data_IF_450800070813
#
_entry.id   IF_450800070813
#
_cell.length_a   1.000
_cell.length_b   1.000
_cell.length_c   1.000
_cell.angle_alpha   90.00
_cell.angle_beta   90.00
_cell.angle_gamma   90.00
#
_symmetry.space_group_name_H-M   'P 1'
#
loop_
_entity.id
_entity.type
_entity.pdbx_description
1 polymer ?
#
# COMPACT_ATOMS: atom_id res chain seq x y z
N UNK A 1 89.26 15.68 54.50
CA UNK A 1 89.17 15.89 53.66
C UNK A 1 87.66 15.09 53.34
N UNK A 2 86.53 15.77 53.11
CA UNK A 2 85.33 15.23 52.99
C UNK A 2 84.41 15.22 51.65
N UNK A 3 84.14 13.79 50.98
CA UNK A 3 83.32 14.60 50.04
C UNK A 3 82.16 14.45 50.56
N UNK A 4 81.48 15.54 49.69
CA UNK A 4 79.68 15.66 50.07
C UNK A 4 79.33 14.75 48.54
N UNK A 5 78.34 13.77 49.09
CA UNK A 5 77.59 13.13 48.03
C UNK A 5 76.30 13.70 47.86
N UNK A 6 75.90 14.15 46.55
CA UNK A 6 74.78 15.21 46.77
C UNK A 6 73.59 14.09 45.83
N UNK A 7 72.52 13.38 46.58
CA UNK A 7 71.31 12.94 46.12
C UNK A 7 70.47 14.00 45.31
N UNK A 8 70.31 13.47 44.34
CA UNK A 8 69.29 14.46 43.19
C UNK A 8 68.15 13.34 43.31
N UNK A 9 67.08 13.87 44.01
CA UNK A 9 65.99 13.26 43.81
C UNK A 9 64.84 13.52 43.17
N UNK A 10 64.88 13.26 41.48
CA UNK A 10 64.03 13.52 40.62
C UNK A 10 62.42 13.39 40.71
N UNK A 11 61.71 14.08 41.06
CA UNK A 11 60.10 14.04 41.10
C UNK A 11 59.86 13.81 40.04
N UNK A 12 59.35 12.70 39.72
CA UNK A 12 58.44 12.25 38.34
C UNK A 12 57.26 13.25 38.78
N UNK A 13 56.97 14.38 37.82
CA UNK A 13 55.38 14.98 38.10
C UNK A 13 54.85 13.92 36.95
N UNK A 14 53.70 13.19 37.46
CA UNK A 14 52.62 12.24 36.07
C UNK A 14 52.23 13.22 35.85
N UNK A 15 52.22 13.72 34.00
CA UNK A 15 51.58 14.51 33.45
C UNK A 15 49.77 14.01 33.33
N UNK A 16 48.87 14.36 34.80
CA UNK A 16 47.76 14.34 34.95
C UNK A 16 47.42 14.67 33.61
N UNK A 17 46.51 14.10 32.79
CA UNK A 17 45.87 14.27 31.85
C UNK A 17 44.46 15.60 32.23
N UNK A 18 44.44 16.57 31.57
CA UNK A 18 43.65 17.64 32.31
C UNK A 18 41.99 16.86 31.82
N UNK A 19 41.13 16.98 32.91
CA UNK A 19 39.90 16.65 32.19
C UNK A 19 39.50 17.47 31.19
N UNK A 20 39.45 16.86 29.92
CA UNK A 20 38.86 17.34 28.88
C UNK A 20 37.37 17.71 29.11
N UNK A 21 37.49 19.27 28.62
CA UNK A 21 36.01 19.94 28.62
C UNK A 21 34.71 18.99 28.27
N UNK A 22 33.47 19.00 28.96
CA UNK A 22 32.54 18.49 28.40
C UNK A 22 32.14 18.99 26.85
N UNK A 23 32.59 17.87 26.18
CA UNK A 23 31.68 18.24 24.71
C UNK A 23 30.70 18.32 24.52
N UNK A 24 30.02 18.95 23.73
CA UNK A 24 27.92 19.16 23.53
C UNK A 24 27.96 18.17 22.32
N UNK A 25 27.09 17.24 22.51
CA UNK A 25 26.73 16.66 21.86
C UNK A 25 26.59 16.80 20.14
N UNK A 26 26.14 18.10 20.42
CA UNK A 26 25.79 18.99 18.61
C UNK A 26 26.96 18.93 18.21
N UNK A 27 28.18 19.29 18.71
CA UNK A 27 29.31 19.15 18.28
C UNK A 27 30.08 18.00 17.79
N UNK A 28 29.64 16.87 17.81
CA UNK A 28 29.80 15.79 17.12
C UNK A 28 29.63 15.60 16.01
N UNK A 29 30.31 14.52 15.12
CA UNK A 29 29.64 14.26 14.08
C UNK A 29 28.68 13.68 14.16
N UNK A 30 27.79 14.08 12.80
CA UNK A 30 26.11 13.60 12.78
C UNK A 30 26.04 11.90 12.86
N UNK A 31 25.34 11.09 13.21
CA UNK A 31 25.03 9.96 12.69
C UNK A 31 23.42 9.83 11.42
N UNK A 32 24.15 9.53 10.79
CA UNK A 32 22.79 9.35 10.04
C UNK A 32 22.06 8.35 9.85
N UNK A 33 20.54 7.83 9.75
CA UNK A 33 19.76 7.21 9.91
C UNK A 33 18.84 7.59 8.39
N UNK A 34 18.53 5.58 7.83
CA UNK A 34 17.72 5.47 7.09
C UNK A 34 17.11 4.50 7.47
N UNK A 35 15.72 4.67 7.23
CA UNK A 35 14.07 3.93 7.57
C UNK A 35 13.87 2.61 6.15
N UNK A 36 13.86 1.30 6.54
CA UNK A 36 14.25 0.12 5.52
C UNK A 36 12.83 -0.71 5.63
N UNK A 37 11.66 -0.02 5.32
CA UNK A 37 10.44 -0.92 5.98
C UNK A 37 9.91 -1.47 4.96
N UNK A 38 8.88 -2.46 4.95
CA UNK A 38 8.05 -2.88 4.26
C UNK A 38 8.91 -3.90 3.29
N UNK A 39 8.55 -3.92 1.80
CA UNK A 39 9.24 -4.97 1.02
C UNK A 39 9.93 -4.60 0.42
N UNK A 40 11.58 -4.43 -0.16
CA UNK A 40 12.55 -3.57 -0.77
C UNK A 40 12.27 -4.25 -2.22
N UNK A 41 11.60 -2.98 -2.48
CA UNK A 41 11.11 -3.05 -4.05
C UNK A 41 12.35 -2.44 -4.52
N UNK A 42 12.08 -1.36 -5.87
CA UNK A 42 13.20 -0.54 -6.25
C UNK A 42 13.10 0.12 -6.15
N UNK A 43 12.17 1.01 -5.40
CA UNK A 43 12.11 2.43 -4.25
C UNK A 43 13.02 2.31 -3.28
N UNK A 44 13.08 1.85 -2.52
CA UNK A 44 14.07 1.51 -1.10
C UNK A 44 15.35 1.20 -1.41
N UNK A 45 15.43 0.22 -2.44
CA UNK A 45 17.04 -0.26 -3.04
C UNK A 45 17.52 1.33 -3.27
N UNK A 46 16.96 2.04 -4.55
CA UNK A 46 17.53 2.94 -4.17
C UNK A 46 17.47 4.30 -3.47
N UNK A 47 16.68 3.96 -2.30
CA UNK A 47 16.91 4.83 -1.20
C UNK A 47 18.03 4.65 -0.18
N UNK A 48 18.64 3.13 -0.28
CA UNK A 48 19.45 2.75 0.37
C UNK A 48 20.66 3.25 -0.24
N UNK A 49 20.76 3.07 -1.72
CA UNK A 49 21.87 4.02 -2.08
C UNK A 49 22.70 5.20 -2.02
N UNK A 50 21.17 5.69 -2.06
CA UNK A 50 21.53 7.38 -1.70
C UNK A 50 21.78 7.44 -0.37
N UNK A 51 21.19 7.09 0.70
CA UNK A 51 21.77 7.40 1.57
C UNK A 51 23.19 6.72 2.18
N UNK A 52 23.57 5.77 1.31
CA UNK A 52 25.43 5.51 1.47
C UNK A 52 25.69 6.49 1.41
N UNK A 53 25.41 7.18 0.02
CA UNK A 53 26.30 8.02 -1.04
C UNK A 53 25.94 9.33 -0.22
N UNK A 54 25.05 10.17 -0.20
CA UNK A 54 24.94 10.81 1.02
C UNK A 54 25.54 11.34 2.52
N UNK A 55 25.39 10.19 2.63
CA UNK A 55 26.50 9.87 3.98
C UNK A 55 27.80 10.37 4.10
N UNK A 56 27.96 9.70 3.02
CA UNK A 56 29.79 9.60 2.61
C UNK A 56 29.75 10.76 2.82
N UNK A 57 29.36 11.68 1.61
CA UNK A 57 29.58 12.99 0.87
C UNK A 57 28.89 14.16 1.80
N UNK A 58 28.48 13.75 2.96
CA UNK A 58 27.92 14.40 4.24
C UNK A 58 28.59 14.72 5.23
N UNK A 59 29.77 13.95 5.48
CA UNK A 59 30.27 13.93 6.70
C UNK A 59 30.57 12.99 7.38
N UNK A 60 29.02 12.31 7.88
CA UNK A 60 28.26 11.42 8.55
C UNK A 60 29.69 10.32 9.03
N UNK A 61 29.54 10.05 10.73
CA UNK A 61 30.39 9.43 10.84
C UNK A 61 30.23 7.92 11.04
N UNK A 62 28.74 7.70 10.68
CA UNK A 62 28.12 6.60 10.49
C UNK A 62 27.16 6.30 9.96
N UNK A 63 26.38 5.43 9.11
CA UNK A 63 25.20 5.40 8.69
C UNK A 63 24.86 4.03 9.26
N UNK A 64 23.07 4.25 10.11
CA UNK A 64 22.40 3.39 10.65
C UNK A 64 21.15 2.81 9.72
N UNK A 65 21.36 1.77 9.24
CA UNK A 65 19.87 1.48 8.66
C UNK A 65 19.08 0.66 9.60
N UNK A 66 18.03 1.19 10.09
CA UNK A 66 17.18 0.73 10.62
C UNK A 66 15.71 -0.32 9.48
N UNK A 67 15.81 -1.32 10.04
CA UNK A 67 15.39 -2.65 9.07
C UNK A 67 14.15 -3.14 9.97
N UNK A 68 13.14 -3.32 8.92
CA UNK A 68 11.58 -4.08 9.29
C UNK A 68 11.12 -4.13 8.06
N UNK A 69 11.80 -5.51 7.19
CA UNK A 69 11.38 -5.62 6.27
C UNK A 69 11.12 -7.50 6.09
N UNK A 70 10.04 -7.79 5.81
CA UNK A 70 9.50 -8.79 4.97
C UNK A 70 10.54 -10.34 4.26
N UNK A 71 11.37 -9.12 3.50
CA UNK A 71 11.69 -10.16 2.15
C UNK A 71 12.09 -8.36 0.83
N UNK A 72 12.86 -9.20 -0.28
CA UNK A 72 12.97 -7.89 -1.63
C UNK A 72 12.03 -8.86 -2.69
N UNK A 73 11.81 -7.85 -3.58
CA UNK A 73 10.97 -8.24 -4.39
C UNK A 73 11.64 -7.42 -5.87
N UNK A 74 12.91 -7.28 -5.68
CA UNK A 74 13.86 -6.70 -6.64
C UNK A 74 14.36 -8.18 -7.29
N UNK A 75 15.23 -8.25 -8.70
CA UNK A 75 15.75 -9.30 -8.81
C UNK A 75 17.30 -8.95 -8.44
N UNK A 76 18.30 -10.54 -8.27
CA UNK A 76 19.19 -10.70 -7.73
C UNK A 76 20.43 -9.68 -7.92
N UNK A 77 20.52 -9.36 -9.42
CA UNK A 77 21.42 -8.06 -9.60
C UNK A 77 20.97 -6.91 -9.13
N UNK A 78 20.52 -6.46 -9.03
CA UNK A 78 19.85 -5.34 -8.24
C UNK A 78 19.86 -4.82 -6.52
N UNK A 79 19.61 -6.47 -6.22
CA UNK A 79 19.93 -6.35 -4.92
C UNK A 79 21.40 -6.49 -4.59
N UNK A 80 22.41 -7.15 -5.14
CA UNK A 80 24.16 -7.37 -5.51
C UNK A 80 24.28 -5.90 -5.33
N UNK A 81 23.60 -5.00 -6.46
CA UNK A 81 24.65 -3.64 -6.28
C UNK A 81 24.16 -2.79 -4.69
N UNK A 82 22.66 -3.04 -4.12
CA UNK A 82 22.27 -2.80 -2.83
C UNK A 82 23.56 -3.28 -1.80
N UNK A 83 23.79 -4.46 -1.79
CA UNK A 83 25.00 -5.13 -0.90
C UNK A 83 26.04 -4.73 -1.18
N UNK A 84 26.70 -4.43 -2.94
CA UNK A 84 28.01 -4.30 -2.54
C UNK A 84 27.99 -2.33 -2.36
N UNK A 85 27.23 -1.59 -2.36
CA UNK A 85 27.08 -0.26 -2.37
C UNK A 85 27.58 -0.29 -0.55
N UNK A 86 26.83 -0.72 0.21
CA UNK A 86 26.84 -1.16 1.37
C UNK A 86 28.28 -1.65 2.19
N UNK A 87 28.37 -2.75 1.59
CA UNK A 87 29.81 -3.18 1.67
C UNK A 87 31.12 -2.67 1.27
N UNK A 88 30.95 -1.44 -0.05
CA UNK A 88 31.97 -0.67 -0.20
C UNK A 88 31.70 0.77 0.11
N UNK A 89 30.71 1.16 1.36
CA UNK A 89 31.08 2.50 1.77
C UNK A 89 32.13 3.00 2.37
N UNK A 90 32.70 4.31 2.12
CA UNK A 90 34.01 4.87 2.55
C UNK A 90 33.39 5.25 4.31
N UNK A 91 32.07 5.23 4.76
CA UNK A 91 32.07 5.11 6.14
C UNK A 91 31.37 3.78 6.92
N UNK A 92 31.21 4.19 7.87
CA UNK A 92 31.15 2.61 8.65
C UNK A 92 29.16 3.11 8.17
N UNK A 93 29.20 1.29 8.25
CA UNK A 93 27.39 1.01 8.14
C UNK A 93 27.30 0.28 9.24
N UNK A 94 26.10 0.39 10.23
CA UNK A 94 24.99 -0.38 11.42
C UNK A 94 24.06 -0.77 10.68
N UNK A 95 23.68 -1.62 10.32
CA UNK A 95 22.23 -2.46 10.35
C UNK A 95 21.59 -3.06 11.84
N UNK A 96 20.66 -2.32 12.06
CA UNK A 96 19.77 -2.73 13.32
C UNK A 96 18.26 -3.11 12.33
N UNK A 97 18.24 -4.15 12.92
CA UNK A 97 16.80 -4.80 13.26
C UNK A 97 15.64 -4.34 14.17
N UNK A 98 14.95 -3.25 13.77
CA UNK A 98 13.98 -2.18 15.25
C UNK A 98 13.45 -1.24 14.29
N UNK A 99 12.25 -0.85 14.81
CA UNK A 99 12.10 -1.53 16.51
C UNK A 99 12.01 -2.48 17.09
N UNK A 100 11.15 -2.84 18.48
CA UNK A 100 10.83 -4.36 18.63
C UNK A 100 9.80 -4.74 18.25
N UNK A 101 10.44 -6.07 17.74
CA UNK A 101 9.30 -6.51 16.76
C UNK A 101 9.45 -6.69 15.66
N UNK A 102 10.23 -5.95 15.19
CA UNK A 102 11.08 -5.97 13.63
C UNK A 102 11.36 -7.30 13.19
N UNK A 103 11.29 -6.92 11.77
CA UNK A 103 11.75 -8.41 11.12
C UNK A 103 12.84 -7.88 10.26
N UNK A 104 13.57 -9.07 9.64
CA UNK A 104 14.68 -9.18 8.52
C UNK A 104 14.58 -10.63 7.75
N UNK A 105 13.82 -10.83 6.92
CA UNK A 105 13.80 -12.02 6.58
C UNK A 105 13.87 -11.75 4.53
N UNK A 106 13.48 -13.11 4.58
CA UNK A 106 14.33 -13.41 3.13
C UNK A 106 15.53 -12.63 2.88
N UNK A 107 15.45 -12.15 1.55
CA UNK A 107 17.29 -11.15 1.35
C UNK A 107 17.42 -9.97 2.08
N UNK A 108 16.55 -9.04 2.98
CA UNK A 108 16.71 -8.52 3.45
C UNK A 108 17.55 -8.55 4.89
N UNK A 109 17.12 -10.00 5.41
CA UNK A 109 18.97 -10.40 6.27
C UNK A 109 20.18 -10.40 5.68
N UNK A 110 20.21 -10.66 4.72
CA UNK A 110 21.75 -10.41 4.35
C UNK A 110 22.41 -9.05 4.01
N UNK A 111 21.49 -7.59 4.25
CA UNK A 111 21.79 -6.45 5.20
C UNK A 111 23.08 -6.87 6.53
N UNK A 112 22.41 -7.64 7.37
CA UNK A 112 23.43 -7.78 8.23
C UNK A 112 24.54 -8.77 7.84
N UNK A 113 24.64 -9.60 6.79
CA UNK A 113 25.71 -10.05 6.78
C UNK A 113 26.92 -9.16 5.66
N UNK A 114 26.94 -7.89 5.40
CA UNK A 114 27.22 -7.07 4.38
C UNK A 114 27.61 -5.82 5.61
N UNK A 115 27.14 -5.62 6.28
CA UNK A 115 27.40 -4.26 7.36
C UNK A 115 28.58 -4.37 7.94
N UNK A 116 29.00 -3.64 8.51
CA UNK A 116 30.00 -3.42 9.58
C UNK A 116 29.84 -3.87 10.91
N UNK A 117 28.68 -3.11 11.68
CA UNK A 117 27.90 -3.19 12.18
C UNK A 117 26.80 -4.15 12.68
N UNK A 118 26.31 -4.79 13.22
CA UNK A 118 25.02 -5.17 13.09
C UNK A 118 24.48 -5.48 14.73
N UNK A 119 22.88 -5.19 14.77
CA UNK A 119 22.23 -5.07 15.93
C UNK A 119 20.98 -5.99 16.13
N UNK A 120 20.17 -5.85 16.90
CA UNK A 120 18.71 -6.23 16.53
C UNK A 120 17.91 -5.79 17.96
N UNK A 121 16.78 -5.27 17.92
CA UNK A 121 16.10 -4.49 18.93
C UNK A 121 14.87 -6.29 19.71
N UNK A 122 14.81 -6.23 21.17
CA UNK A 122 13.78 -7.08 21.43
C UNK A 122 12.86 -7.78 20.85
N UNK A 123 12.17 -8.97 20.65
CA UNK A 123 11.28 -9.62 20.37
C UNK A 123 11.19 -9.56 18.67
N UNK A 124 12.43 -8.92 18.11
CA UNK A 124 12.26 -9.00 16.62
C UNK A 124 13.26 -10.28 16.20
N UNK A 125 13.55 -10.76 14.93
CA UNK A 125 13.51 -11.60 14.09
C UNK A 125 14.36 -11.47 12.97
N UNK A 126 15.26 -12.78 12.42
CA UNK A 126 16.23 -12.56 11.31
C UNK A 126 15.70 -14.24 10.61
N UNK A 127 15.70 -14.18 9.52
CA UNK A 127 16.27 -15.43 8.51
C UNK A 127 15.30 -15.74 7.43
N UNK A 128 14.64 -16.56 7.21
CA UNK A 128 14.28 -17.27 5.99
C UNK A 128 14.93 -16.25 4.78
N UNK A 129 15.55 -16.86 4.64
CA UNK A 129 17.20 -16.16 3.82
C UNK A 129 16.90 -16.90 2.30
N UNK A 130 16.16 -17.91 2.44
CA UNK A 130 16.33 -19.05 0.87
C UNK A 130 17.59 -19.68 0.88
N UNK A 131 18.07 -19.94 -0.29
CA UNK A 131 19.50 -20.26 -0.35
C UNK A 131 20.73 -19.05 -0.44
N UNK A 132 21.94 -19.28 0.15
CA UNK A 132 22.60 -18.13 0.43
C UNK A 132 23.21 -17.18 -1.00
N UNK A 133 22.97 -16.09 -0.56
CA UNK A 133 23.35 -14.86 -1.83
C UNK A 133 24.53 -15.21 -2.22
N UNK A 134 24.51 -15.32 -3.94
CA UNK A 134 26.14 -14.83 -4.56
C UNK A 134 26.71 -13.35 -4.05
N UNK A 135 27.33 -12.56 -3.35
CA UNK A 135 28.25 -11.65 -3.82
C UNK A 135 29.34 -11.93 -4.38
N UNK A 136 29.41 -10.95 -5.70
CA UNK A 136 31.03 -11.59 -6.66
C UNK A 136 31.02 -12.57 -6.99
N UNK A 137 30.11 -13.79 -7.06
CA UNK A 137 30.51 -15.46 -6.94
C UNK A 137 30.84 -15.54 -5.81
N UNK A 138 30.62 -15.24 -4.52
CA UNK A 138 31.25 -15.85 -3.25
C UNK A 138 29.45 -15.84 -2.16
N UNK A 139 29.63 -16.80 -2.34
CA UNK A 139 28.36 -17.46 -1.01
C UNK A 139 28.58 -16.16 0.20
N UNK A 140 27.22 -15.26 0.63
CA UNK A 140 27.31 -14.56 1.76
C UNK A 140 27.19 -15.78 2.97
N UNK A 141 27.55 -15.43 4.01
CA UNK A 141 28.11 -16.05 5.26
C UNK A 141 27.14 -15.46 6.65
N UNK A 142 26.58 -15.67 7.24
CA UNK A 142 25.86 -14.95 8.55
C UNK A 142 26.67 -16.43 9.88
N UNK A 143 27.73 -16.88 9.87
CA UNK A 143 28.46 -17.65 10.81
C UNK A 143 27.66 -18.94 10.65
N UNK A 144 27.53 -19.66 11.62
CA UNK A 144 26.91 -21.04 11.82
C UNK A 144 25.38 -20.95 11.78
N UNK A 145 24.96 -19.75 11.64
CA UNK A 145 23.71 -19.52 11.57
C UNK A 145 22.73 -20.01 9.70
N UNK A 146 23.98 -19.33 9.36
CA UNK A 146 23.84 -19.46 7.29
C UNK A 146 22.62 -20.49 7.50
N UNK A 147 22.78 -21.76 7.57
CA UNK A 147 21.85 -23.11 7.03
C UNK A 147 20.76 -22.60 8.09
N UNK A 148 20.76 -22.68 9.51
CA UNK A 148 19.16 -22.70 9.99
C UNK A 148 18.66 -21.40 9.30
N UNK A 149 19.22 -20.39 9.07
CA UNK A 149 18.19 -19.18 8.41
C UNK A 149 17.61 -19.28 7.43
N UNK A 150 17.84 -20.56 6.50
CA UNK A 150 17.69 -20.93 5.25
C UNK A 150 16.08 -21.04 5.18
N UNK A 151 15.36 -21.22 6.10
CA UNK A 151 13.96 -21.82 6.31
C UNK A 151 13.64 -21.42 7.78
N UNK A 152 14.42 -21.29 8.36
CA UNK A 152 14.24 -21.09 9.98
C UNK A 152 13.98 -18.97 10.29
N UNK A 153 13.40 -18.91 11.44
CA UNK A 153 14.11 -17.49 12.27
C UNK A 153 14.88 -17.98 13.19
N UNK A 154 15.48 -16.62 13.82
CA UNK A 154 16.16 -16.54 14.82
C UNK A 154 15.78 -15.30 15.57
N UNK A 155 15.46 -15.98 16.80
CA UNK A 155 15.72 -14.32 17.82
C UNK A 155 16.79 -13.58 17.95
N UNK A 156 16.91 -12.32 18.70
CA UNK A 156 17.95 -11.68 19.04
C UNK A 156 18.47 -12.49 20.16
N UNK A 157 18.37 -13.46 21.42
CA UNK A 157 19.53 -14.31 21.83
C UNK A 157 20.04 -15.12 20.87
N UNK A 158 19.38 -15.77 20.37
CA UNK A 158 19.50 -16.83 19.18
C UNK A 158 20.31 -16.22 18.18
N UNK A 159 20.03 -15.07 17.51
CA UNK A 159 20.93 -14.84 16.17
C UNK A 159 22.39 -13.90 16.65
N UNK A 160 22.28 -13.71 18.36
CA UNK A 160 23.59 -13.48 18.81
C UNK A 160 24.22 -14.29 19.46
N UNK A 161 23.95 -15.52 20.27
CA UNK A 161 24.85 -16.98 20.27
C UNK A 161 25.13 -17.37 18.70
N UNK A 162 24.25 -17.47 17.76
CA UNK A 162 24.96 -17.83 16.63
C UNK A 162 25.99 -17.28 15.97
N UNK A 163 26.43 -16.02 16.25
CA UNK A 163 26.81 -14.90 15.76
C UNK A 163 26.55 -14.03 14.25
N UNK A 164 25.08 -14.47 14.18
CA UNK A 164 24.56 -13.68 13.47
C UNK A 164 25.08 -11.98 13.52
N UNK A 165 24.89 -11.14 14.98
CA UNK A 165 25.12 -10.13 15.28
C UNK A 165 26.69 -9.76 15.44
N UNK A 166 27.20 -9.04 15.22
CA UNK A 166 28.43 -8.34 15.52
C UNK A 166 29.11 -7.45 16.06
N UNK A 167 27.72 -6.96 17.22
CA UNK A 167 27.57 -5.57 18.26
C UNK A 167 28.02 -6.61 19.39
N UNK A 168 28.39 -6.64 20.45
CA UNK A 168 28.81 -7.27 21.47
C UNK A 168 27.64 -6.94 22.80
N UNK A 169 26.22 -6.87 22.59
CA UNK A 169 25.00 -6.47 23.91
C UNK A 169 24.86 -7.27 24.15
N UNK A 170 23.67 -6.73 25.24
CA UNK A 170 23.12 -7.98 26.57
C UNK A 170 22.48 -8.46 25.35
N UNK A 171 22.04 -10.03 26.12
CA UNK A 171 20.94 -10.93 25.03
C UNK A 171 19.47 -9.95 25.06
N UNK A 172 19.48 -8.97 25.73
CA UNK A 172 18.10 -8.14 25.68
C UNK A 172 18.26 -7.46 24.22
N UNK A 173 19.45 -7.53 23.76
CA UNK A 173 19.25 -6.98 22.54
C UNK A 173 19.45 -4.93 22.39
N UNK A 174 18.91 -4.52 21.67
CA UNK A 174 19.45 -2.91 21.34
C UNK A 174 17.82 -2.28 21.29
N UNK A 175 16.50 -1.97 22.07
CA UNK A 175 15.53 -1.30 21.75
C UNK A 175 15.30 -0.18 21.60
N UNK A 176 16.07 0.75 21.47
CA UNK A 176 15.84 1.86 20.85
C UNK A 176 17.50 2.45 20.20
N UNK A 177 17.31 3.13 18.79
CA UNK A 177 18.35 3.58 18.10
C UNK A 177 19.35 4.34 19.22
N UNK A 178 18.54 5.47 20.14
CA UNK A 178 19.49 5.85 21.10
C UNK A 178 20.33 4.88 21.52
N UNK A 179 19.99 3.45 21.91
CA UNK A 179 20.85 2.42 22.61
C UNK A 179 21.79 2.04 21.95
N UNK A 180 21.49 1.92 20.11
CA UNK A 180 22.15 1.92 19.07
C UNK A 180 23.52 2.58 18.85
N UNK A 181 23.35 4.00 19.79
CA UNK A 181 24.25 5.17 19.15
C UNK A 181 25.17 4.69 20.74
N UNK A 182 24.89 4.69 21.32
CA UNK A 182 25.58 4.39 23.04
C UNK A 182 26.37 2.86 22.69
N UNK A 183 25.87 1.80 21.79
CA UNK A 183 26.50 0.63 21.44
C UNK A 183 27.57 0.62 20.13
N UNK A 184 27.43 1.76 19.46
CA UNK A 184 28.31 2.31 18.42
C UNK A 184 29.81 2.80 18.42
N UNK A 185 29.73 3.76 20.08
CA UNK A 185 30.71 4.74 21.25
C UNK A 185 32.07 3.91 20.97
N UNK A 186 33.09 4.69 20.71
CA UNK A 186 34.49 4.38 20.79
C UNK A 186 34.72 2.75 19.81
N UNK A 187 33.80 1.91 18.96
CA UNK A 187 34.06 1.22 18.14
C UNK A 187 34.91 1.92 17.41
N UNK A 188 36.04 1.00 16.85
CA UNK A 188 37.17 1.22 15.73
C UNK A 188 36.20 0.59 14.32
N UNK A 189 35.61 1.19 13.02
CA UNK A 189 35.63 0.69 12.28
C UNK A 189 35.59 1.29 11.32
N UNK A 190 36.36 0.47 9.85
CA UNK A 190 36.84 0.84 8.39
C UNK A 190 38.33 2.10 9.13
N UNK A 191 39.05 1.44 10.38
CA UNK A 191 40.24 2.47 10.33
C UNK A 191 39.61 3.63 11.22
N UNK A 192 38.38 4.03 11.98
CA UNK A 192 37.77 5.34 12.14
C UNK A 192 37.13 5.01 13.71
N UNK A 193 37.57 5.61 14.59
CA UNK A 193 36.97 5.48 16.15
C UNK A 193 35.91 6.31 16.09
N UNK A 194 34.64 5.97 16.11
CA UNK A 194 33.15 6.17 16.20
C UNK A 194 33.21 7.34 17.71
N UNK A 195 32.44 8.41 17.53
CA UNK A 195 32.43 9.12 18.69
C UNK A 195 31.14 9.41 18.55
N UNK A 196 30.35 8.87 19.21
CA UNK A 196 28.52 8.97 19.11
C UNK A 196 27.61 8.79 20.24
N UNK A 197 28.33 9.26 21.35
CA UNK A 197 28.27 9.81 23.13
C UNK A 197 29.16 10.70 23.55
N UNK A 198 28.57 11.90 23.73
CA UNK A 198 29.07 13.13 24.29
C UNK A 198 28.97 13.20 26.08
N UNK A 199 29.93 13.60 26.66
CA UNK A 199 29.65 13.58 28.21
C UNK A 199 29.08 15.28 28.84
N UNK A 200 28.08 15.54 28.68
CA UNK A 200 27.65 16.86 28.93
C UNK A 200 27.01 17.44 30.59
N UNK A 201 27.43 18.42 31.02
CA UNK A 201 26.67 18.77 32.08
C UNK A 201 25.42 18.81 31.92
N UNK A 202 24.74 17.93 33.61
CA UNK A 202 22.80 18.55 33.49
C UNK A 202 22.37 19.46 33.85
N UNK A 203 21.10 20.13 34.01
CA UNK A 203 20.74 21.26 34.44
C UNK A 203 21.25 21.05 36.63
N UNK A 204 21.50 20.03 36.33
CA UNK A 204 21.77 19.60 37.89
C UNK A 204 23.05 19.74 38.64
N UNK A 205 23.80 19.70 37.05
CA UNK A 205 25.55 19.65 37.61
C UNK A 205 26.21 18.38 37.28
N UNK A 206 25.12 17.26 37.32
CA UNK A 206 25.85 15.88 36.87
C UNK A 206 26.24 16.26 35.72
N UNK A 207 27.18 15.13 35.25
CA UNK A 207 28.04 14.05 34.43
C UNK A 207 26.28 13.10 33.59
N UNK A 208 26.08 13.43 32.27
CA UNK A 208 25.10 12.90 31.50
C UNK A 208 25.53 12.64 30.10
N UNK A 209 25.33 10.78 29.83
CA UNK A 209 25.61 10.87 28.29
C UNK A 209 24.68 10.86 27.75
N UNK A 210 25.16 11.89 26.50
CA UNK A 210 23.74 12.18 25.53
C UNK A 210 24.70 11.89 24.05
N UNK A 211 23.75 10.67 23.37
CA UNK A 211 23.86 10.11 21.87
C UNK A 211 24.18 11.58 21.11
N UNK A 212 24.93 11.34 20.19
CA UNK A 212 25.10 12.42 18.99
C UNK A 212 23.86 12.66 18.20
N UNK A 213 23.85 13.88 17.69
CA UNK A 213 22.59 14.08 16.95
C UNK A 213 22.39 13.36 15.67
N UNK A 214 21.14 12.85 15.44
CA UNK A 214 20.53 11.89 14.24
C UNK A 214 20.30 12.60 13.33
N UNK A 215 20.83 12.28 11.86
CA UNK A 215 19.87 13.21 10.42
C UNK A 215 19.21 11.69 10.10
N UNK A 216 17.62 12.18 10.16
CA UNK A 216 16.76 11.13 9.49
C UNK A 216 16.53 11.03 7.44
N UNK A 217 16.77 10.42 7.38
CA UNK A 217 16.59 9.87 5.48
C UNK A 217 15.27 9.42 5.02
N UNK A 218 14.45 9.57 4.52
CA UNK A 218 13.32 9.15 4.59
C UNK A 218 13.09 9.42 2.79
N UNK A 219 12.44 8.44 2.57
CA UNK A 219 11.80 8.09 1.17
C UNK A 219 11.14 10.07 1.33
N UNK A 220 11.24 10.49 -0.31
CA UNK A 220 10.37 11.24 -0.96
C UNK A 220 9.42 11.20 -0.86
N UNK A 221 8.20 12.35 -1.05
CA UNK A 221 6.82 12.02 -0.37
C UNK A 221 6.43 10.98 -1.98
N UNK A 222 6.61 11.36 -3.04
CA UNK A 222 6.50 10.58 -4.13
C UNK A 222 6.83 9.09 -4.23
N UNK A 223 8.10 9.16 -3.83
CA UNK A 223 8.80 7.81 -3.57
C UNK A 223 7.71 7.17 -2.55
N UNK A 224 7.55 7.21 -1.49
CA UNK A 224 6.83 7.01 -0.25
C UNK A 224 5.44 6.21 -0.57
N UNK A 225 4.66 7.27 -1.81
CA UNK A 225 3.51 7.06 -2.60
C UNK A 225 4.24 5.73 -3.34
N UNK A 226 4.87 5.25 -4.31
CA UNK A 226 5.16 4.39 -4.77
C UNK A 226 5.75 3.03 -4.32
N UNK A 227 6.13 3.53 -3.35
CA UNK A 227 7.19 2.44 -1.94
C UNK A 227 5.26 1.64 -1.85
N UNK A 228 4.48 2.88 -1.34
CA UNK A 228 3.26 2.24 -0.68
C UNK A 228 2.52 1.29 -1.67
N UNK A 229 2.40 1.71 -2.79
CA UNK A 229 1.57 1.49 -3.51
C UNK A 229 2.36 -0.69 -4.29
N UNK A 230 3.39 -0.57 -3.77
CA UNK A 230 4.10 -1.79 -4.31
C UNK A 230 4.25 -2.45 -3.34
N UNK A 231 2.59 -2.20 -2.74
CA UNK A 231 2.61 -3.66 -1.55
C UNK A 231 1.56 -4.50 -2.23
N UNK A 232 1.58 -5.52 -2.20
CA UNK A 232 0.75 -6.51 -2.77
C UNK A 232 -0.80 -6.38 -2.56
N UNK A 233 -1.53 -6.14 -1.63
CA UNK A 233 -2.86 -5.56 -1.06
C UNK A 233 -3.12 -4.31 -1.79
N UNK A 234 -2.27 -3.33 -1.79
CA UNK A 234 -2.72 -2.13 -2.13
C UNK A 234 -2.53 -2.46 -3.75
N UNK A 235 -1.40 -2.63 -4.67
CA UNK A 235 -1.13 -2.80 -5.66
C UNK A 235 -2.26 -3.47 -6.31
N UNK A 236 -2.96 -5.03 -6.07
CA UNK A 236 -4.08 -5.13 -6.38
C UNK A 236 -5.13 -4.72 -6.45
N UNK A 237 -5.18 -3.60 -5.01
CA UNK A 237 -6.94 -3.21 -4.98
C UNK A 237 -6.76 -1.88 -5.78
N UNK A 238 -5.82 -1.17 -6.23
CA UNK A 238 -5.31 -0.15 -6.90
C UNK A 238 -5.94 -0.14 -8.11
N UNK A 239 -5.33 -1.63 -8.60
CA UNK A 239 -5.84 -1.73 -10.42
C UNK A 239 -7.02 -2.02 -10.28
N UNK A 240 -7.74 -3.04 -9.75
CA UNK A 240 -9.00 -3.66 -9.60
C UNK A 240 -9.91 -2.58 -9.56
N UNK A 241 -9.70 -2.12 -8.46
CA UNK A 241 -10.73 -0.92 -8.56
C UNK A 241 -10.90 0.56 -9.78
N UNK A 242 -9.40 0.62 -9.55
CA UNK A 242 -9.09 1.78 -10.84
C UNK A 242 -9.63 1.31 -11.76
N UNK A 243 -9.47 0.40 -12.15
CA UNK A 243 -10.12 0.19 -13.71
C UNK A 243 -11.52 -0.11 -13.75
N UNK A 244 -12.38 -0.51 -12.20
CA UNK A 244 -13.54 -0.83 -12.40
C UNK A 244 -14.36 1.05 -12.29
N UNK A 245 -13.66 1.98 -11.49
CA UNK A 245 -14.09 3.33 -11.65
C UNK A 245 -14.33 3.99 -13.05
N UNK A 246 -12.76 3.27 -14.32
CA UNK A 246 -12.86 4.32 -15.19
C UNK A 246 -13.81 2.98 -16.28
N UNK A 247 -14.44 2.03 -15.76
CA UNK A 247 -15.43 1.56 -16.40
C UNK A 247 -16.98 2.48 -16.14
N UNK A 248 -16.92 2.86 -14.71
CA UNK A 248 -17.82 3.59 -14.05
C UNK A 248 -18.36 4.61 -15.22
N UNK A 249 -16.76 5.52 -14.95
CA UNK A 249 -17.20 6.72 -15.82
C UNK A 249 -17.49 6.55 -17.03
N UNK A 250 -16.83 5.88 -17.40
CA UNK A 250 -17.40 5.72 -19.18
C UNK A 250 -19.11 5.50 -19.89
N UNK A 251 -19.66 4.69 -18.53
CA UNK A 251 -21.30 4.27 -18.33
C UNK A 251 -21.96 5.32 -17.84
N UNK A 252 -21.26 6.11 -16.75
CA UNK A 252 -22.18 6.95 -16.27
C UNK A 252 -21.94 8.66 -17.29
N UNK A 253 -21.31 9.05 -17.91
CA UNK A 253 -20.85 10.19 -18.44
C UNK A 253 -21.10 11.33 -17.21
N UNK A 254 -20.14 11.30 -16.38
CA UNK A 254 -19.90 11.87 -15.16
C UNK A 254 -19.05 13.26 -15.46
N UNK A 255 -18.92 13.94 -14.54
CA UNK A 255 -17.83 15.26 -14.46
C UNK A 255 -16.70 15.20 -14.57
N UNK A 256 -16.08 13.42 -15.27
CA UNK A 256 -14.88 13.14 -14.81
C UNK A 256 -14.33 12.97 -13.17
N UNK A 257 -14.79 12.99 -12.59
CA UNK A 257 -13.84 12.54 -11.08
C UNK A 257 -13.56 10.91 -10.86
N UNK A 258 -14.19 10.65 -11.24
CA UNK A 258 -14.50 8.79 -11.22
C UNK A 258 -13.25 8.14 -11.76
N UNK A 259 -13.39 9.01 -13.47
CA UNK A 259 -12.34 8.72 -14.25
C UNK A 259 -11.17 8.90 -14.10
N UNK A 260 -11.05 10.41 -13.43
CA UNK A 260 -9.45 10.61 -12.71
C UNK A 260 -9.05 10.11 -11.62
N UNK A 261 -9.67 9.84 -10.43
CA UNK A 261 -9.31 8.86 -9.83
C UNK A 261 -9.16 7.43 -9.90
N UNK A 262 -9.43 6.77 -10.73
CA UNK A 262 -9.92 5.80 -11.78
C UNK A 262 -8.68 5.61 -12.20
N UNK A 263 -8.18 6.71 -13.12
CA UNK A 263 -7.04 6.72 -14.36
C UNK A 263 -5.72 6.81 -12.95
N UNK A 264 -5.81 7.42 -12.07
CA UNK A 264 -4.73 7.69 -10.91
C UNK A 264 -4.00 6.19 -10.50
N UNK A 265 -5.32 5.63 -10.08
CA UNK A 265 -5.34 4.12 -9.08
C UNK A 265 -4.93 3.08 -10.30
N UNK A 266 -5.12 3.64 -10.86
CA UNK A 266 -4.74 2.45 -12.09
C UNK A 266 -3.17 2.26 -12.35
N UNK A 267 -3.03 3.75 -12.86
CA UNK A 267 -1.37 3.71 -13.21
C UNK A 267 -0.46 2.96 -11.56
N UNK A 268 -1.12 3.65 -10.31
CA UNK A 268 -0.47 3.57 -9.24
C UNK A 268 -0.36 2.21 -9.07
N UNK A 269 -1.88 1.40 -9.56
CA UNK A 269 -1.79 -0.12 -9.32
C UNK A 269 -0.74 -0.56 -10.26
N UNK A 270 -0.47 -0.39 -11.76
CA UNK A 270 0.01 -0.68 -12.28
C UNK A 270 1.84 -0.85 -12.33
N UNK A 271 1.93 0.38 -11.79
CA UNK A 271 3.04 0.14 -10.92
C UNK A 271 3.28 -0.43 -10.03
N UNK A 272 2.99 -0.88 -8.71
CA UNK A 272 3.06 -1.46 -8.01
C UNK A 272 2.81 -3.15 -8.07
N UNK A 273 1.92 -3.57 -9.20
CA UNK A 273 2.53 -5.17 -10.04
C UNK A 273 3.29 -4.92 -10.60
N UNK A 274 4.10 -4.00 -11.33
CA UNK A 274 5.23 -3.80 -11.96
C UNK A 274 5.92 -4.00 -11.00
N UNK A 275 6.62 -3.77 -10.07
CA UNK A 275 7.59 -3.91 -8.87
C UNK A 275 7.42 -5.54 -8.32
N UNK A 276 6.36 -6.02 -8.35
CA UNK A 276 5.60 -7.06 -7.89
C UNK A 276 6.38 -8.34 -8.75
N UNK A 277 6.31 -9.54 -8.21
CA UNK A 277 6.50 -10.93 -9.17
C UNK A 277 4.97 -11.39 -9.20
N UNK A 278 4.47 -10.68 -10.20
CA UNK A 278 2.94 -10.81 -10.54
C UNK A 278 2.85 -11.99 -11.59
N UNK A 279 1.74 -13.15 -11.81
CA UNK A 279 1.42 -13.99 -12.76
C UNK A 279 1.26 -13.28 -14.00
N UNK A 280 1.95 -13.33 -15.20
CA UNK A 280 1.13 -12.96 -16.40
C UNK A 280 -0.01 -13.03 -17.25
N UNK A 281 -0.34 -14.41 -16.67
CA UNK A 281 -1.59 -14.89 -17.11
C UNK A 281 -3.00 -14.30 -16.15
N UNK A 282 -2.56 -14.42 -15.18
CA UNK A 282 -3.76 -14.13 -13.79
C UNK A 282 -3.83 -12.72 -13.92
N UNK A 283 -2.79 -12.01 -14.03
CA UNK A 283 -2.81 -10.47 -14.76
C UNK A 283 -4.14 -9.85 -15.52
N UNK A 284 -4.10 -11.35 -16.87
CA UNK A 284 -4.76 -11.16 -18.00
C UNK A 284 -6.02 -11.40 -17.69
N UNK A 285 -6.03 -12.43 -16.76
CA UNK A 285 -7.35 -12.79 -16.23
C UNK A 285 -8.30 -11.89 -15.60
N UNK A 286 -7.87 -10.93 -14.64
CA UNK A 286 -8.68 -9.85 -14.44
C UNK A 286 -8.41 -9.07 -14.82
N UNK A 287 -8.00 -8.62 -16.19
CA UNK A 287 -8.17 -7.98 -17.15
C UNK A 287 -9.61 -8.19 -17.78
N UNK A 288 -9.13 -9.04 -18.13
CA UNK A 288 -10.58 -9.69 -19.34
C UNK A 288 -11.80 -10.09 -17.75
N UNK A 289 -11.58 -10.22 -16.54
CA UNK A 289 -12.68 -9.99 -15.66
C UNK A 289 -13.63 -8.70 -15.76
N UNK A 290 -12.80 -7.39 -16.16
CA UNK A 290 -13.68 -6.24 -16.04
C UNK A 290 -14.24 -6.16 -17.32
N UNK A 291 -13.48 -6.74 -18.72
CA UNK A 291 -14.39 -6.50 -19.87
C UNK A 291 -15.36 -7.03 -20.01
N UNK A 292 -15.58 -8.83 -19.03
CA UNK A 292 -16.86 -9.37 -19.00
C UNK A 292 -18.05 -8.66 -18.27
N UNK A 293 -17.21 -7.97 -17.01
CA UNK A 293 -17.75 -7.29 -16.29
C UNK A 293 -18.75 -6.19 -16.86
N UNK A 294 -17.94 -5.32 -17.95
CA UNK A 294 -17.94 -4.28 -18.48
C UNK A 294 -19.24 -4.51 -19.49
N UNK A 295 -19.09 -5.89 -20.30
CA UNK A 295 -20.46 -5.96 -21.36
C UNK A 295 -21.77 -6.09 -20.65
N UNK A 296 -21.84 -6.44 -19.61
CA UNK A 296 -23.33 -6.42 -18.95
C UNK A 296 -24.00 -5.29 -18.19
N UNK A 297 -22.80 -4.77 -18.16
CA UNK A 297 -23.56 -3.00 -17.57
C UNK A 297 -24.00 -2.33 -18.76
N UNK A 298 -23.62 -2.59 -19.80
CA UNK A 298 -24.82 -1.86 -20.85
C UNK A 298 -26.39 -2.18 -21.04
N UNK A 299 -26.19 -3.34 -20.76
CA UNK A 299 -27.71 -4.02 -20.54
C UNK A 299 -28.48 -3.47 -19.30
N UNK A 300 -27.77 -3.29 -18.33
CA UNK A 300 -28.34 -2.79 -16.76
C UNK A 300 -28.98 -4.04 -16.11
N UNK A 301 -28.98 -5.16 -16.33
CA UNK A 301 -29.22 -6.15 -15.58
C UNK A 301 -28.01 -7.94 -15.96
N UNK A 302 -27.68 -7.51 -14.76
CA UNK A 302 -26.65 -8.73 -14.69
C UNK A 302 -26.71 -9.72 -15.08
N UNK A 303 -26.08 -10.28 -16.16
CA UNK A 303 -26.09 -11.68 -17.15
C UNK A 303 -24.83 -12.64 -16.89
N UNK A 304 -25.14 -13.28 -18.18
CA UNK A 304 -23.95 -14.58 -18.24
C UNK A 304 -22.74 -13.88 -18.45
N UNK A 305 -22.34 -12.88 -18.53
CA UNK A 305 -21.12 -12.22 -18.75
C UNK A 305 -20.58 -11.40 -17.36
N UNK A 306 -21.49 -11.17 -16.18
CA UNK A 306 -21.25 -10.95 -15.06
C UNK A 306 -20.55 -12.04 -14.35
N UNK A 307 -21.32 -13.14 -14.90
CA UNK A 307 -21.48 -14.45 -13.85
C UNK A 307 -19.55 -14.85 -14.46
N UNK A 308 -19.20 -14.84 -15.53
CA UNK A 308 -17.89 -15.48 -16.29
C UNK A 308 -16.94 -14.29 -15.69
N UNK A 309 -17.24 -13.04 -15.52
CA UNK A 309 -16.36 -11.64 -15.02
C UNK A 309 -16.19 -12.11 -13.68
N UNK A 310 -16.69 -12.13 -13.09
CA UNK A 310 -16.88 -12.78 -11.30
C UNK A 310 -15.97 -13.73 -10.96
N UNK A 311 -16.31 -15.06 -12.12
CA UNK A 311 -15.44 -16.31 -12.23
C UNK A 311 -13.95 -16.11 -11.96
N UNK A 312 -13.64 -15.22 -13.32
CA UNK A 312 -11.98 -14.85 -13.90
C UNK A 312 -12.08 -13.66 -12.88
N UNK A 313 -12.49 -13.01 -12.11
CA UNK A 313 -11.87 -12.12 -10.87
C UNK A 313 -11.17 -12.35 -9.34
N UNK A 314 -12.45 -13.80 -9.46
CA UNK A 314 -12.24 -14.46 -8.28
C UNK A 314 -10.82 -15.18 -8.48
N UNK A 315 -10.62 -16.03 -9.47
CA UNK A 315 -9.57 -17.27 -9.97
C UNK A 315 -7.95 -15.85 -10.28
N UNK A 316 -8.31 -14.60 -10.73
CA UNK A 316 -7.13 -14.10 -10.68
C UNK A 316 -6.72 -13.42 -9.31
N UNK A 317 -7.33 -13.15 -8.49
CA UNK A 317 -7.00 -12.50 -7.33
C UNK A 317 -6.66 -13.57 -6.67
N UNK A 318 -6.72 -14.82 -6.41
CA UNK A 318 -5.91 -15.80 -5.35
C UNK A 318 -4.77 -16.21 -6.35
N UNK A 319 -4.44 -16.57 -7.19
CA UNK A 319 -2.94 -16.85 -8.43
C UNK A 319 -2.55 -15.28 -9.21
N UNK A 320 -2.60 -14.36 -8.54
CA UNK A 320 -2.36 -12.92 -9.30
C UNK A 320 -0.87 -13.00 -8.54
N UNK A 321 -0.20 -13.50 -7.75
CA UNK A 321 1.02 -13.44 -7.19
C UNK A 321 2.10 -14.91 -7.18
N UNK A 322 2.77 -15.03 -7.94
CA UNK A 322 3.81 -16.05 -7.33
C UNK A 322 4.22 -16.64 -6.06
N UNK A 323 4.09 -17.50 -5.72
CA UNK A 323 4.94 -18.32 -4.51
C UNK A 323 6.00 -18.57 -4.17
N UNK A 324 6.79 -17.77 -4.19
CA UNK A 324 8.20 -18.05 -4.44
C UNK A 324 8.95 -17.35 -3.49
N UNK A 325 7.57 -16.23 -2.81
CA UNK A 325 8.43 -15.65 -1.36
C UNK A 325 6.80 -16.14 -0.35
N UNK A 326 6.67 -17.57 -0.33
CA UNK A 326 5.12 -17.20 0.42
C UNK A 326 4.32 -16.21 1.42
N UNK A 327 5.22 -16.00 2.98
CA UNK A 327 4.89 -14.84 3.73
C UNK A 327 4.84 -13.56 3.24
N UNK A 328 5.71 -13.49 2.47
CA UNK A 328 5.70 -11.51 2.20
C UNK A 328 4.32 -11.11 0.83
N UNK A 329 4.08 -11.72 0.37
CA UNK A 329 3.17 -11.68 -0.72
C UNK A 329 2.29 -11.72 -0.35
N UNK A 330 2.24 -12.74 0.53
CA UNK A 330 0.41 -13.23 0.57
C UNK A 330 -0.43 -12.31 1.57
N UNK A 331 -1.57 -12.00 -0.09
CA UNK A 331 -2.99 -11.03 0.44
C UNK A 331 -3.99 -11.54 2.03
N UNK A 332 -3.87 -10.92 2.79
CA UNK A 332 -4.42 -11.34 3.47
C UNK A 332 -6.19 -11.83 2.85
N UNK A 333 -6.62 -12.88 3.25
CA UNK A 333 -7.65 -13.83 3.07
C UNK A 333 -9.20 -12.40 3.43
N UNK A 334 -9.05 -11.64 4.18
CA UNK A 334 -10.13 -10.82 4.65
C UNK A 334 -10.03 -9.52 2.97
N UNK A 335 -8.93 -8.92 3.01
CA UNK A 335 -8.90 -8.11 1.95
C UNK A 335 -9.37 -9.09 0.40
N UNK A 336 -8.84 -10.27 0.49
CA UNK A 336 -9.30 -10.73 -1.21
C UNK A 336 -10.94 -11.03 -0.80
N UNK A 337 -11.53 -11.52 0.29
CA UNK A 337 -12.99 -11.48 0.47
C UNK A 337 -13.66 -9.92 -0.01
N UNK A 338 -12.82 -8.94 1.42
CA UNK A 338 -13.36 -7.31 0.58
C UNK A 338 -13.40 -6.81 -0.77
N UNK A 339 -12.42 -7.48 -1.67
CA UNK A 339 -12.00 -6.86 -2.52
C UNK A 339 -12.80 -7.61 -3.82
N UNK A 340 -13.79 -9.12 -3.50
CA UNK A 340 -14.14 -9.40 -4.42
C UNK A 340 -15.61 -8.94 -3.80
N UNK A 341 -15.85 -8.96 -2.98
CA UNK A 341 -17.21 -8.71 -2.07
C UNK A 341 -17.62 -7.46 -2.91
N UNK A 342 -16.82 -6.07 -2.73
CA UNK A 342 -17.03 -4.80 -3.14
C UNK A 342 -17.04 -4.80 -4.70
N UNK A 343 -16.65 -5.34 -5.46
CA UNK A 343 -16.04 -6.03 -6.59
C UNK A 343 -17.59 -6.11 -7.36
N UNK A 344 -18.07 -7.63 -6.72
CA UNK A 344 -19.70 -7.97 -7.41
C UNK A 344 -20.90 -6.85 -6.98
N UNK A 345 -20.62 -6.25 -5.85
CA UNK A 345 -21.46 -5.13 -5.50
C UNK A 345 -21.21 -4.05 -6.57
N UNK A 346 -20.48 -3.43 -6.73
CA UNK A 346 -20.20 -2.34 -7.48
C UNK A 346 -20.80 -2.98 -9.17
N UNK A 347 -20.42 -4.49 -9.29
CA UNK A 347 -20.79 -4.57 -11.38
C UNK A 347 -22.09 -5.00 -10.92
N UNK A 348 -22.72 -5.38 -9.74
CA UNK A 348 -24.16 -6.68 -9.59
C UNK A 348 -25.38 -5.24 -9.17
N UNK A 349 -24.95 -4.72 -7.97
CA UNK A 349 -26.20 -3.88 -7.31
C UNK A 349 -25.95 -2.47 -8.13
N UNK A 350 -24.31 -1.51 -7.96
CA UNK A 350 -24.05 0.09 -8.16
C UNK A 350 -24.56 0.21 -9.61
N UNK A 351 -23.99 -0.16 -10.13
CA UNK A 351 -23.54 -0.29 -12.12
C UNK A 351 -24.61 0.09 -12.91
N UNK A 352 -25.63 -1.19 -12.40
CA UNK A 352 -26.94 -1.71 -13.71
C UNK A 352 -27.95 -0.65 -12.69
N UNK A 353 -27.67 -0.27 -11.41
CA UNK A 353 -29.05 0.71 -10.79
C UNK A 353 -28.20 2.24 -11.35
N UNK A 354 -27.47 2.56 -11.24
CA UNK A 354 -26.97 3.88 -12.33
C UNK A 354 -27.43 4.03 -13.62
N UNK A 355 -26.82 2.70 -13.93
CA UNK A 355 -27.49 3.05 -16.04
C UNK A 355 -29.05 2.87 -16.02
N UNK A 356 -30.05 1.96 -15.00
CA UNK A 356 -31.46 2.40 -15.33
C UNK A 356 -32.11 3.62 -14.73
N UNK A 357 -30.97 4.10 -13.65
CA UNK A 357 -31.27 5.59 -13.52
C UNK A 357 -31.19 6.56 -14.62
N UNK A 358 -30.41 6.87 -15.38
CA UNK A 358 -29.89 7.48 -16.27
C UNK A 358 -31.14 7.56 -17.13
N UNK A 359 -31.48 6.18 -17.67
CA UNK A 359 -32.56 6.05 -18.89
C UNK A 359 -33.44 6.25 -18.27
N UNK A 360 -34.19 6.02 -16.75
CA UNK A 360 -35.61 6.50 -16.35
C UNK A 360 -35.94 7.87 -17.02
N UNK A 361 -36.75 7.66 -18.16
CA UNK A 361 -37.62 9.33 -18.66
C UNK A 361 -38.24 10.12 -16.95
N UNK A 362 -37.57 11.27 -16.96
CA UNK A 362 -37.80 12.17 -15.62
C UNK A 362 -39.26 12.44 -15.99
N UNK A 363 -40.31 11.58 -15.15
CA UNK A 363 -41.61 12.03 -14.52
C UNK A 363 -42.03 13.36 -13.85
N UNK A 364 -40.91 13.91 -13.48
CA UNK A 364 -40.91 14.73 -12.56
C UNK A 364 -41.20 16.26 -13.35
N UNK A 365 -42.37 16.51 -12.52
CA UNK A 365 -43.54 17.69 -12.92
C UNK A 365 -44.91 17.63 -13.25
N UNK A 366 -45.10 16.48 -13.95
CA UNK A 366 -46.44 15.95 -15.02
C UNK A 366 -47.55 15.08 -13.88
N UNK A 367 -46.98 14.86 -12.85
CA UNK A 367 -47.78 13.86 -11.95
C UNK A 367 -49.15 14.60 -11.52
N UNK A 368 -49.43 15.81 -11.55
CA UNK A 368 -50.68 16.39 -11.26
C UNK A 368 -51.51 16.06 -12.58
N UNK A 369 -51.15 15.51 -13.82
CA UNK A 369 -52.14 15.05 -14.76
C UNK A 369 -52.60 13.75 -14.48
N UNK A 370 -52.18 13.20 -13.80
CA UNK A 370 -52.47 11.64 -13.28
C UNK A 370 -54.26 11.80 -12.48
N UNK A 371 -55.01 11.38 -12.96
CA UNK A 371 -56.15 11.36 -12.55
C UNK A 371 -57.07 12.60 -13.41
N UNK A 372 -56.43 13.41 -13.85
CA UNK A 372 -57.47 14.33 -14.68
C UNK A 372 -57.87 13.60 -15.57
N UNK A 373 -59.33 14.12 -16.12
CA UNK A 373 -60.00 14.04 -17.39
C UNK A 373 -59.55 15.05 -19.00
N UNK A 374 -60.20 14.35 -19.38
CA UNK A 374 -59.55 14.66 -21.17
C UNK A 374 -60.43 13.91 -22.57
N UNK A 375 -60.09 14.53 -23.38
CA UNK A 375 -60.96 13.84 -24.53
C UNK A 375 -60.18 13.40 -25.47
N UNK A 376 -60.42 11.83 -25.98
CA UNK A 376 -59.45 11.45 -27.09
C UNK A 376 -59.57 12.71 -28.33
N UNK A 377 -58.41 12.98 -29.18
CA UNK A 377 -58.62 13.31 -30.21
C UNK A 377 -58.30 12.74 -31.62
N UNK A 378 -57.97 11.54 -31.16
CA UNK A 378 -58.11 10.59 -32.46
C UNK A 378 -58.50 9.23 -31.88
N UNK A 379 -58.22 7.99 -32.46
CA UNK A 379 -58.86 6.82 -32.28
C UNK A 379 -57.53 6.38 -31.68
N UNK A 380 -58.14 5.54 -30.31
CA UNK A 380 -56.72 4.99 -29.59
C UNK A 380 -57.05 3.83 -29.42
N UNK A 381 -55.75 3.04 -30.18
CA UNK A 381 -55.81 1.16 -30.34
C UNK A 381 -54.51 1.06 -30.84
N UNK A 382 -53.33 0.49 -29.92
CA UNK A 382 -53.23 1.28 -28.22
C UNK A 382 -52.80 2.36 -28.67
N UNK A 383 -52.48 3.20 -29.38
CA UNK A 383 -51.86 4.78 -29.74
C UNK A 383 -52.89 5.45 -30.30
N UNK A 384 -52.82 6.98 -29.59
CA UNK A 384 -53.19 8.04 -30.45
C UNK A 384 -53.21 9.03 -29.62
N UNK A 385 -54.18 10.01 -29.68
CA UNK A 385 -53.60 11.37 -28.85
C UNK A 385 -54.93 11.52 -27.99
N UNK A 386 -54.31 12.52 -27.18
CA UNK A 386 -55.79 13.03 -26.21
C UNK A 386 -55.68 14.49 -25.86
N UNK A 387 -56.22 15.55 -25.73
CA UNK A 387 -56.41 16.77 -25.14
C UNK A 387 -56.99 16.64 -23.69
N UNK A 388 -55.70 17.03 -22.63
CA UNK A 388 -56.06 17.04 -21.19
C UNK A 388 -55.73 18.58 -20.91
N UNK A 389 -56.50 19.71 -20.50
CA UNK A 389 -56.31 20.69 -20.16
C UNK A 389 -56.11 21.47 -21.27
N UNK A 390 -56.50 21.46 -22.09
CA UNK A 390 -56.30 22.00 -23.55
C UNK A 390 -54.70 21.94 -24.25
N UNK A 391 -54.41 20.87 -24.15
CA UNK A 391 -52.59 20.68 -24.32
C UNK A 391 -53.00 19.17 -25.29
N UNK A 392 -52.46 19.00 -26.55
CA UNK A 392 -52.74 17.54 -26.96
C UNK A 392 -51.24 17.02 -26.37
N UNK A 393 -51.68 15.76 -26.28
CA UNK A 393 -50.91 14.73 -25.53
C UNK A 393 -50.72 13.60 -26.42
N UNK A 394 -49.68 13.03 -26.52
CA UNK A 394 -49.37 11.24 -26.92
C UNK A 394 -49.82 10.59 -25.59
N UNK A 395 -50.92 9.57 -26.52
CA UNK A 395 -51.93 8.80 -25.25
C UNK A 395 -51.80 7.25 -25.79
N UNK A 396 -51.72 6.26 -25.08
CA UNK A 396 -51.67 4.80 -25.35
C UNK A 396 -52.61 4.32 -24.17
N UNK A 397 -53.24 3.60 -24.91
CA UNK A 397 -54.57 2.46 -24.06
C UNK A 397 -54.59 1.63 -24.00
N UNK A 398 -54.72 0.57 -23.02
CA UNK A 398 -54.89 -1.08 -23.10
C UNK A 398 -55.33 -1.63 -24.31
N UNK A 399 -55.37 -2.77 -24.74
CA UNK A 399 -55.26 -3.42 -26.05
C UNK A 399 -56.83 -3.67 -25.98
N UNK A 400 -57.36 -3.92 -24.63
CA UNK A 400 -58.31 -4.60 -24.57
C UNK A 400 -59.69 -4.02 -24.58
N UNK A 401 -58.88 -2.18 -24.47
CA UNK A 401 -60.21 -0.97 -24.00
C UNK A 401 -59.75 -0.07 -25.33
N UNK A 402 -60.00 -0.31 -26.38
CA UNK A 402 -59.91 1.06 -27.13
C UNK A 402 -60.81 2.05 -27.72
N UNK A 403 -60.65 3.43 -27.54
CA UNK A 403 -61.29 4.14 -27.46
C UNK A 403 -61.29 5.25 -28.53
N UNK A 404 -62.16 5.54 -28.86
CA UNK A 404 -62.58 6.19 -29.87
C UNK A 404 -62.57 7.96 -29.76
N UNK A 405 -62.09 8.65 -31.09
CA UNK A 405 -62.29 9.80 -31.02
C UNK A 405 -63.69 10.55 -30.45
N UNK A 406 -63.20 11.34 -29.85
CA UNK A 406 -64.45 12.35 -29.06
C UNK A 406 -64.66 11.80 -27.71
N UNK A 407 -64.07 10.75 -27.12
CA UNK A 407 -64.90 9.81 -26.07
C UNK A 407 -63.48 10.42 -25.26
N UNK A 408 -64.39 10.55 -23.72
CA UNK A 408 -64.22 10.88 -22.43
C UNK A 408 -63.12 10.18 -21.88
N UNK A 409 -61.76 10.80 -21.26
CA UNK A 409 -60.85 9.59 -20.59
C UNK A 409 -60.14 10.25 -19.46
N UNK A 410 -59.72 9.10 -18.90
CA UNK A 410 -59.03 9.14 -17.60
C UNK A 410 -57.69 9.16 -18.05
N UNK A 411 -56.29 10.40 -17.65
CA UNK A 411 -55.13 9.74 -17.45
C UNK A 411 -54.65 8.97 -16.02
N UNK A 412 -54.56 7.30 -16.28
CA UNK A 412 -54.37 6.66 -15.17
C UNK A 412 -52.77 6.69 -14.75
N UNK A 413 -52.13 6.89 -15.99
CA UNK A 413 -50.36 7.11 -15.49
C UNK A 413 -49.72 7.79 -16.65
N UNK A 414 -48.13 7.77 -16.26
CA UNK A 414 -47.59 8.48 -17.08
C UNK A 414 -46.39 7.75 -17.62
N UNK A 415 -45.98 7.32 -18.92
CA UNK A 415 -44.62 6.90 -19.14
C UNK A 415 -44.00 7.92 -20.38
N UNK A 416 -42.84 8.82 -19.25
CA UNK A 416 -42.52 9.96 -20.49
C UNK A 416 -42.79 10.45 -20.96
N UNK A 417 -43.39 11.00 -22.00
CA UNK A 417 -44.19 12.00 -23.01
C UNK A 417 -45.51 11.41 -23.35
N UNK A 418 -45.84 10.19 -23.07
CA UNK A 418 -47.02 9.63 -23.29
C UNK A 418 -48.13 9.47 -22.02
N UNK A 419 -48.87 9.63 -22.12
CA UNK A 419 -50.54 9.12 -21.52
C UNK A 419 -50.99 7.97 -21.23
N UNK A 420 -50.62 7.17 -20.65
CA UNK A 420 -51.77 5.95 -20.20
C UNK A 420 -53.07 6.20 -20.02
N UNK A 421 -54.15 6.27 -20.88
CA UNK A 421 -55.44 6.68 -20.70
C UNK A 421 -55.99 5.67 -20.53
N UNK A 422 -57.40 5.98 -19.27
CA UNK A 422 -58.45 4.95 -19.39
C UNK A 422 -59.80 5.58 -20.03
N UNK A 423 -61.20 4.97 -20.39
CA UNK A 423 -62.01 5.45 -20.89
C UNK A 423 -63.15 5.80 -19.26
N UNK A 424 -63.86 6.91 -19.34
CA UNK A 424 -64.32 7.18 -17.57
C UNK A 424 -65.33 5.84 -17.44
N UNK A 425 -65.79 5.21 -18.82
CA UNK A 425 -66.97 4.33 -18.53
C UNK A 425 -66.56 3.19 -19.46
N UNK A 426 -66.45 1.48 -18.58
CA UNK A 426 -66.23 0.41 -19.30
C UNK A 426 -64.54 0.05 -19.33
N UNK A 427 -63.96 0.38 -18.02
CA UNK A 427 -62.52 0.34 -18.20
C UNK A 427 -62.19 -0.86 -17.69
N UNK A 428 -61.02 -1.33 -18.15
CA UNK A 428 -60.78 -3.01 -17.94
C UNK A 428 -60.41 -2.67 -16.47
N UNK A 429 -61.23 -3.43 -15.29
CA UNK A 429 -60.65 -3.66 -14.10
C UNK A 429 -58.93 -3.84 -13.53
N UNK A 430 -57.86 -3.14 -13.29
CA UNK A 430 -56.85 -3.31 -12.78
C UNK A 430 -56.83 -4.61 -11.78
N UNK A 431 -55.92 -5.61 -12.41
CA UNK A 431 -56.18 -6.50 -11.56
C UNK A 431 -55.10 -6.06 -10.24
N UNK A 432 -54.38 -5.35 -9.89
CA UNK A 432 -53.41 -4.82 -8.72
C UNK A 432 -54.56 -4.55 -7.98
N UNK A 433 -55.25 -3.67 -7.96
CA UNK A 433 -57.06 -3.12 -7.53
C UNK A 433 -57.23 -3.73 -6.71
N UNK A 434 -57.71 -5.21 -7.19
CA UNK A 434 -57.97 -6.53 -6.60
C UNK A 434 -57.25 -7.12 -5.68
N UNK A 435 -55.91 -6.80 -5.58
CA UNK A 435 -55.18 -7.17 -4.32
C UNK A 435 -54.99 -6.26 -3.19
N UNK A 436 -56.04 -5.50 -2.40
CA UNK A 436 -55.76 -4.92 -1.10
C UNK A 436 -56.03 -5.49 -0.22
N UNK A 437 -54.77 -5.59 0.55
CA UNK A 437 -54.42 -6.53 2.02
C UNK A 437 -55.57 -6.58 3.09
N UNK A 438 -56.74 -7.61 3.44
CA UNK A 438 -57.47 -7.07 4.77
C UNK A 438 -56.42 -7.52 5.84
#
# INVERSE_FOLDING_TARGET
MFAALALSLAVFFGAGTAPQAPVDADALAKVDVFEVTGLIDGVVASGIERAVERSSTNGAQALVLQVNSRGAVIDEARMQEVLLAIRNSSIPIGVWVGPSGAQAHGWSTWLLAVADVSAMAPNSSVGKTGLPFLLDGVPLSLGEATTLLRSGTLDTAQARKQGVLRLEISDEGVPVLRNMLFALDGLTVKGKVLDTVAEVVGDDGAIVREAATTRFFKLGTLEQLMHTSASAALAYLLFAFGLALLVFEFFTAGIGIAGFVGAVSTLLGSFGLAELPVRPFALALLILAIIALAIDVQVGIPRVWTAIGMVLFVIASFTLYDAVQEDALRISWLTLVAGIASMALAFIVGMPSMVRTRFATPTIGREWLIGLEGMASTDISPEGEVTVQGARWRARTNRATPIINGQPVRVAAIDGVTLDVEPLEGAARDYREMRKPR
#
